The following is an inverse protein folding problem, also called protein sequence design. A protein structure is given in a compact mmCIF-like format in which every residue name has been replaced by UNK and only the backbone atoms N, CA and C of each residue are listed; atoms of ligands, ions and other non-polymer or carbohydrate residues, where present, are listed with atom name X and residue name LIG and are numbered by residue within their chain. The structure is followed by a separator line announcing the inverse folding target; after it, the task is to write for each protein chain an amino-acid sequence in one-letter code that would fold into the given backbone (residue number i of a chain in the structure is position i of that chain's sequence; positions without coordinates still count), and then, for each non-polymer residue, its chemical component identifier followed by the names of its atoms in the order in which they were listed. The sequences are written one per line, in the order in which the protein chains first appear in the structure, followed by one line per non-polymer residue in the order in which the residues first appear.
data_IF_401588281588
#
_entry.id   IF_401588281588
#
_cell.length_a   1.000
_cell.length_b   1.000
_cell.length_c   1.000
_cell.angle_alpha   90.00
_cell.angle_beta   90.00
_cell.angle_gamma   90.00
#
_symmetry.space_group_name_H-M   'P 1'
#
loop_
_entity.id
_entity.type
_entity.pdbx_description
1 polymer ?
#
# COMPACT_ATOMS: atom_id res chain seq x y z
N UNK A 1 4.60 -27.21 3.84
CA UNK A 1 5.45 -25.90 5.17
C UNK A 1 6.55 -26.11 4.97
N UNK A 2 7.02 -27.19 4.69
CA UNK A 2 8.81 -27.41 5.46
C UNK A 2 9.78 -26.35 4.48
N UNK A 3 9.74 -26.32 3.50
CA UNK A 3 9.70 -25.38 2.21
C UNK A 3 9.87 -23.87 3.20
N UNK A 4 8.95 -23.28 3.33
CA UNK A 4 8.18 -22.20 3.93
C UNK A 4 9.09 -21.80 5.49
N UNK A 5 9.08 -22.60 6.26
CA UNK A 5 10.17 -22.71 7.49
C UNK A 5 11.68 -22.73 6.79
N UNK A 6 12.14 -23.52 5.97
CA UNK A 6 13.33 -23.33 5.52
C UNK A 6 13.92 -22.12 4.90
N UNK A 7 13.07 -21.37 4.20
CA UNK A 7 13.69 -20.04 3.62
C UNK A 7 12.71 -19.12 4.32
N UNK A 8 12.15 -18.87 5.52
CA UNK A 8 12.07 -17.82 6.29
C UNK A 8 13.52 -18.07 7.89
N UNK A 9 13.77 -19.07 7.88
CA UNK A 9 14.89 -19.51 8.90
C UNK A 9 16.39 -19.34 8.19
N UNK A 10 16.51 -19.49 6.79
CA UNK A 10 17.81 -19.48 6.63
C UNK A 10 17.83 -18.18 5.40
N UNK A 11 17.13 -17.78 4.35
CA UNK A 11 17.09 -16.24 3.25
C UNK A 11 16.32 -15.94 4.05
N UNK A 12 15.29 -15.74 4.99
CA UNK A 12 14.71 -14.49 5.40
C UNK A 12 13.64 -13.65 4.24
N UNK A 13 13.71 -14.31 3.13
CA UNK A 13 12.80 -14.02 1.91
C UNK A 13 11.98 -15.64 1.13
N UNK A 14 10.93 -15.25 0.13
CA UNK A 14 10.83 -16.34 -0.82
C UNK A 14 9.60 -15.36 -1.47
N UNK A 15 9.60 -16.05 -2.72
CA UNK A 15 8.94 -15.92 -3.59
C UNK A 15 7.27 -17.00 -4.09
N UNK A 16 6.34 -16.30 -3.63
CA UNK A 16 5.03 -17.42 -4.14
C UNK A 16 4.47 -17.23 -5.51
N UNK A 17 4.72 -18.56 -6.28
CA UNK A 17 3.93 -18.65 -7.19
C UNK A 17 2.31 -19.09 -6.93
N UNK A 18 1.85 -19.30 -8.21
CA UNK A 18 0.41 -20.06 -8.13
C UNK A 18 -0.36 -19.80 -6.54
N UNK A 19 -0.50 -18.52 -6.30
CA UNK A 19 -1.15 -17.79 -5.07
C UNK A 19 -2.46 -18.01 -5.14
N UNK A 20 -3.47 -18.05 -5.96
CA UNK A 20 -4.79 -18.17 -5.92
C UNK A 20 -5.34 -16.57 -6.46
N UNK A 21 -4.12 -15.36 -6.26
CA UNK A 21 -4.83 -14.33 -6.24
C UNK A 21 -4.97 -14.11 -7.77
N UNK A 22 -6.07 -13.75 -8.31
CA UNK A 22 -6.31 -13.37 -9.78
C UNK A 22 -5.12 -12.06 -10.62
N UNK A 23 -4.52 -11.87 -11.29
CA UNK A 23 -3.53 -11.15 -12.28
C UNK A 23 -4.38 -10.29 -12.10
N UNK A 24 -5.34 -10.05 -12.79
CA UNK A 24 -6.32 -8.78 -13.55
C UNK A 24 -6.23 -7.68 -11.94
N UNK A 25 -6.41 -8.40 -10.85
CA UNK A 25 -6.74 -8.20 -9.85
C UNK A 25 -5.09 -7.17 -9.25
N UNK A 26 -4.08 -7.96 -9.23
CA UNK A 26 -2.61 -7.64 -8.84
C UNK A 26 -2.18 -6.20 -9.59
N UNK A 27 -2.68 -6.64 -11.41
CA UNK A 27 -2.18 -5.54 -12.40
C UNK A 27 -3.20 -4.02 -12.25
N UNK A 28 -4.37 -4.40 -11.50
CA UNK A 28 -5.54 -3.40 -11.35
C UNK A 28 -4.64 -2.55 -10.23
N UNK A 29 -4.30 -3.57 -8.95
CA UNK A 29 -3.51 -2.78 -7.72
C UNK A 29 -2.30 -2.30 -7.76
N UNK A 30 -1.77 -2.46 -8.85
CA UNK A 30 -0.17 -1.56 -9.32
C UNK A 30 -0.76 -0.41 -9.68
N UNK A 31 -1.44 -0.80 -11.28
CA UNK A 31 -2.19 0.39 -11.86
C UNK A 31 -2.67 1.37 -10.86
N UNK A 32 -3.41 1.62 -9.91
CA UNK A 32 -3.92 2.86 -9.18
C UNK A 32 -3.32 2.99 -8.30
N UNK A 33 -1.99 2.52 -7.49
CA UNK A 33 -1.06 2.89 -7.15
C UNK A 33 -0.11 4.07 -7.99
N UNK A 34 0.60 3.24 -8.59
CA UNK A 34 1.26 4.37 -10.02
C UNK A 34 0.50 5.44 -10.29
N UNK A 35 -0.57 5.63 -10.76
CA UNK A 35 -1.69 6.51 -10.73
C UNK A 35 -1.51 7.50 -9.68
N UNK A 36 -1.74 7.11 -8.54
CA UNK A 36 -1.93 8.00 -7.27
C UNK A 36 -0.81 8.68 -6.86
N UNK A 37 0.47 7.86 -6.69
CA UNK A 37 2.06 8.26 -7.22
C UNK A 37 2.49 9.09 -8.11
N UNK A 38 1.88 9.12 -9.32
CA UNK A 38 2.08 10.00 -10.38
C UNK A 38 1.62 11.50 -10.17
N UNK A 39 0.37 11.66 -9.34
CA UNK A 39 -0.18 12.95 -8.94
C UNK A 39 0.86 13.88 -8.53
N UNK A 40 0.57 15.12 -8.19
CA UNK A 40 1.10 16.23 -7.83
C UNK A 40 1.58 16.77 -6.74
N UNK A 41 2.59 16.94 -5.93
CA UNK A 41 2.78 16.81 -4.51
C UNK A 41 1.27 17.51 -3.89
N UNK A 42 0.93 18.36 -4.11
CA UNK A 42 -0.16 19.39 -3.63
C UNK A 42 -1.45 18.55 -3.30
N UNK A 43 -1.53 17.38 -4.66
CA UNK A 43 -2.65 16.77 -4.68
C UNK A 43 -2.69 15.56 -3.42
N UNK A 44 -1.16 15.08 -3.36
CA UNK A 44 -1.31 13.77 -2.24
C UNK A 44 -1.62 14.48 -1.40
N UNK A 45 -1.08 15.38 -0.75
CA UNK A 45 -0.87 16.16 0.50
C UNK A 45 -2.37 16.21 0.90
N UNK A 46 -3.33 16.33 0.23
CA UNK A 46 -4.28 16.41 0.59
C UNK A 46 -4.78 15.31 1.45
N UNK A 47 -4.39 14.14 1.06
CA UNK A 47 -4.98 12.91 1.74
C UNK A 47 -3.88 12.22 2.95
N UNK A 48 -2.97 13.44 3.60
CA UNK A 48 -2.30 13.28 4.84
C UNK A 48 -3.40 13.42 5.77
N UNK A 49 -2.71 13.10 7.23
CA UNK A 49 -3.31 12.93 8.14
C UNK A 49 -3.21 14.23 9.16
N UNK A 50 -2.34 15.39 8.37
CA UNK A 50 -1.97 16.37 9.28
C UNK A 50 -1.52 16.22 10.70
N UNK A 51 -0.53 14.54 11.18
CA UNK A 51 -0.60 14.58 12.11
C UNK A 51 0.73 13.45 12.41
N UNK A 52 1.43 14.13 13.40
CA UNK A 52 2.91 13.78 13.40
C UNK A 52 3.60 12.34 14.11
N UNK A 53 1.79 11.99 14.34
CA UNK A 53 2.16 10.17 14.49
C UNK A 53 2.92 9.25 13.82
N UNK A 54 3.33 8.01 14.78
CA UNK A 54 4.62 7.18 13.21
C UNK A 54 3.50 6.49 12.39
N UNK A 55 2.22 6.14 12.64
CA UNK A 55 1.45 5.52 12.47
C UNK A 55 -0.16 6.13 11.79
N UNK A 56 0.24 7.02 10.91
CA UNK A 56 -1.07 7.88 10.84
C UNK A 56 -1.61 7.51 9.70
N UNK A 57 -3.11 7.28 8.83
CA UNK A 57 -3.94 7.06 7.91
C UNK A 57 -3.21 8.06 6.59
N UNK A 58 -3.36 7.11 5.85
CA UNK A 58 -3.24 7.99 4.92
C UNK A 58 -2.01 8.41 3.97
N UNK A 59 -1.71 9.09 2.77
CA UNK A 59 -0.47 9.57 2.28
C UNK A 59 0.62 10.31 3.13
N UNK A 60 1.75 10.15 3.28
CA UNK A 60 3.07 9.85 4.20
C UNK A 60 4.14 10.30 3.59
N UNK A 61 5.00 11.15 3.67
CA UNK A 61 6.13 11.57 3.25
C UNK A 61 7.19 10.64 4.05
N UNK A 62 8.34 10.57 4.24
CA UNK A 62 9.45 10.46 5.42
C UNK A 62 10.71 11.13 4.36
N UNK A 63 11.15 11.97 4.85
CA UNK A 63 12.41 13.11 4.86
C UNK A 63 13.68 11.90 4.87
N UNK A 64 13.71 10.73 4.29
CA UNK A 64 14.95 9.85 4.97
C UNK A 64 15.30 9.94 3.68
N UNK A 65 16.73 10.17 3.94
CA UNK A 65 17.98 10.28 2.79
C UNK A 65 17.49 10.29 1.20
N UNK A 66 17.78 11.33 0.36
CA UNK A 66 18.26 11.75 -0.56
C UNK A 66 19.16 11.08 -1.57
N UNK A 67 19.24 10.32 -2.52
CA UNK A 67 18.47 10.40 -3.64
C UNK A 67 16.69 10.16 -3.57
N UNK A 68 16.05 9.16 -2.63
CA UNK A 68 15.54 8.28 -2.88
C UNK A 68 14.06 9.49 -1.84
N UNK A 69 12.74 9.06 -2.79
CA UNK A 69 11.74 9.95 -2.22
C UNK A 69 10.95 8.63 -1.69
N UNK A 70 10.88 9.05 -0.34
CA UNK A 70 10.06 7.69 0.61
C UNK A 70 8.69 8.30 0.95
N UNK A 71 7.95 8.19 0.07
CA UNK A 71 6.33 8.09 -0.23
C UNK A 71 5.71 6.73 -0.15
N UNK A 72 4.77 6.93 0.92
CA UNK A 72 4.05 5.72 0.74
C UNK A 72 2.04 6.07 1.68
N UNK A 73 1.35 5.30 1.45
CA UNK A 73 -0.17 5.29 2.12
C UNK A 73 -0.48 4.31 2.71
N UNK A 74 -0.52 4.82 4.05
CA UNK A 74 -0.72 3.75 5.05
C UNK A 74 -2.18 4.02 5.27
N UNK A 75 -3.04 2.41 5.13
CA UNK A 75 -4.29 2.02 5.41
C UNK A 75 -4.76 0.81 5.75
N UNK A 76 -5.08 0.81 6.97
CA UNK A 76 -5.51 -0.44 8.18
C UNK A 76 -7.00 -1.25 7.35
N UNK A 77 -6.72 -2.54 8.04
CA UNK A 77 -8.26 -3.40 7.87
C UNK A 77 -9.36 -2.75 7.75
N UNK A 78 -10.61 -3.05 7.07
CA UNK A 78 -12.11 -2.42 7.27
C UNK A 78 -12.44 -2.55 8.63
N UNK A 79 -12.09 -3.51 9.07
CA UNK A 79 -11.93 -4.45 10.60
C UNK A 79 -11.05 -3.52 11.87
N UNK A 80 -10.09 -2.44 10.97
CA UNK A 80 -9.64 -1.63 12.41
C UNK A 80 -10.50 -0.78 12.84
N UNK A 81 -10.03 -0.31 14.27
CA UNK A 81 -10.65 0.86 14.74
C UNK A 81 -10.06 2.05 14.08
N UNK A 82 -9.24 1.57 13.35
CA UNK A 82 -8.83 3.21 12.81
C UNK A 82 -9.52 3.53 11.38
N UNK A 83 -9.71 4.82 11.38
CA UNK A 83 -10.40 5.39 10.29
C UNK A 83 -9.20 5.98 9.38
N UNK A 84 -9.38 5.27 7.95
CA UNK A 84 -8.62 5.14 6.70
C UNK A 84 -9.08 6.95 6.09
N UNK A 85 -7.95 7.20 5.37
CA UNK A 85 -8.00 8.45 4.76
C UNK A 85 -7.62 8.33 3.01
N UNK A 86 -9.07 7.74 1.91
CA UNK A 86 -8.89 7.72 1.13
C UNK A 86 -8.18 8.39 0.12
N UNK A 87 -7.54 8.20 -0.77
CA UNK A 87 -7.60 9.38 -2.36
C UNK A 87 -8.40 8.87 -2.34
N UNK A 88 -9.38 10.15 -3.08
CA UNK A 88 -10.38 10.53 -4.06
C UNK A 88 -10.04 9.94 -5.23
N UNK A 89 -9.26 10.41 -5.93
CA UNK A 89 -8.34 10.13 -6.90
C UNK A 89 -6.85 9.24 -6.99
N UNK A 90 -6.47 7.70 -7.89
CA UNK A 90 -7.89 6.96 -8.56
C UNK A 90 -9.24 6.70 -7.50
N UNK A 91 -10.13 6.68 -8.22
CA UNK A 91 -11.24 6.45 -7.04
C UNK A 91 -11.06 4.69 -6.64
N UNK A 92 -10.58 4.11 -7.56
CA UNK A 92 -10.92 2.97 -7.30
C UNK A 92 -9.55 2.29 -5.96
N UNK A 93 -8.95 3.08 -5.58
CA UNK A 93 -7.99 2.79 -4.26
C UNK A 93 -8.60 2.53 -3.20
N UNK A 94 -10.03 2.55 -3.07
CA UNK A 94 -10.85 2.15 -2.18
C UNK A 94 -11.34 0.86 -2.17
N UNK A 95 -10.80 0.18 -1.98
CA UNK A 95 -10.93 -1.51 -1.31
C UNK A 95 -11.47 -1.90 -3.15
N UNK A 96 -10.77 -3.12 -3.23
CA UNK A 96 -11.86 -4.04 -4.39
C UNK A 96 -12.41 -5.17 -3.42
N UNK A 97 -13.64 -5.05 -3.66
CA UNK A 97 -14.19 -6.20 -3.27
C UNK A 97 -13.71 -7.63 -3.55
N UNK A 98 -13.81 -8.77 -2.87
CA UNK A 98 -13.69 -10.34 -2.96
C UNK A 98 -14.17 -10.77 -4.62
N UNK A 99 -13.86 -10.77 -5.40
CA UNK A 99 -14.38 -11.44 -6.35
C UNK A 99 -14.40 -12.56 -6.30
N UNK A 100 -15.60 -13.44 -5.58
CA UNK A 100 -15.25 -14.64 -5.76
C UNK A 100 -15.42 -15.71 -6.64
#
# INVERSE_FOLDING_TARGET
MEVVKEACSETGFFQVVNHGVPTPLIDRAFQVSTHFFDLPADEKLRYSSGSDAPLAPGYNRQPVHPPYRSEFLLMFSPSSAMTNIYPANPPHLRYVPDES
#
